data_IF_493080786409
#
_entry.id   IF_493080786409
#
_cell.length_a   1.000
_cell.length_b   1.000
_cell.length_c   1.000
_cell.angle_alpha   90.00
_cell.angle_beta   90.00
_cell.angle_gamma   90.00
#
_symmetry.space_group_name_H-M   'P 1'
#
loop_
_entity.id
_entity.type
_entity.pdbx_description
1 polymer ?
#
# COMPACT_ATOMS: atom_id res chain seq x y z
N UNK A 1 -37.40 -50.48 -31.59
CA UNK A 1 -36.78 -49.04 -32.38
C UNK A 1 -38.24 -47.96 -32.42
N UNK A 2 -38.06 -46.97 -32.47
CA UNK A 2 -36.62 -46.34 -32.83
C UNK A 2 -36.01 -45.77 -31.27
N UNK A 3 -34.68 -46.03 -31.77
CA UNK A 3 -33.80 -44.81 -31.78
C UNK A 3 -34.29 -43.38 -31.83
N UNK A 4 -33.44 -43.14 -30.94
CA UNK A 4 -32.49 -41.89 -30.85
C UNK A 4 -31.71 -41.66 -29.83
N UNK A 5 -30.57 -41.52 -29.45
CA UNK A 5 -29.76 -40.37 -30.55
C UNK A 5 -28.23 -40.14 -30.02
N UNK A 6 -26.91 -40.44 -30.20
CA UNK A 6 -25.80 -40.43 -29.85
C UNK A 6 -25.03 -38.77 -29.01
N UNK A 7 -26.54 -38.05 -28.85
CA UNK A 7 -26.03 -36.63 -27.66
C UNK A 7 -25.79 -36.87 -26.67
N UNK A 8 -26.14 -37.84 -25.75
CA UNK A 8 -26.05 -38.36 -24.29
C UNK A 8 -24.70 -38.35 -24.48
N UNK A 9 -23.69 -39.39 -24.93
CA UNK A 9 -22.75 -39.60 -24.91
C UNK A 9 -21.55 -38.91 -25.52
N UNK A 10 -22.26 -37.45 -26.24
CA UNK A 10 -21.34 -36.04 -26.23
C UNK A 10 -21.50 -35.35 -25.22
N UNK A 11 -22.35 -35.39 -24.29
CA UNK A 11 -22.30 -34.56 -23.48
C UNK A 11 -21.04 -35.08 -22.18
N UNK A 12 -21.00 -36.11 -22.34
CA UNK A 12 -20.51 -37.32 -21.26
C UNK A 12 -18.86 -36.38 -21.23
N UNK A 13 -18.17 -36.45 -22.83
CA UNK A 13 -16.96 -36.34 -23.14
C UNK A 13 -16.73 -35.32 -23.13
N UNK A 14 -17.78 -34.06 -23.16
CA UNK A 14 -17.41 -32.55 -22.61
C UNK A 14 -17.42 -31.73 -21.39
N UNK A 15 -17.61 -32.94 -20.77
CA UNK A 15 -17.19 -32.74 -19.41
C UNK A 15 -16.15 -33.22 -18.49
N UNK A 16 -15.50 -34.30 -19.35
CA UNK A 16 -13.95 -34.39 -18.82
C UNK A 16 -12.78 -34.07 -19.35
N UNK A 17 -13.10 -32.82 -20.04
CA UNK A 17 -11.73 -31.82 -21.23
C UNK A 17 -11.71 -30.87 -20.20
N UNK A 18 -12.57 -30.46 -19.13
CA UNK A 18 -12.68 -29.35 -18.29
C UNK A 18 -11.96 -29.84 -17.21
N UNK A 19 -11.08 -31.21 -16.68
CA UNK A 19 -10.64 -30.72 -15.45
C UNK A 19 -9.04 -30.93 -15.68
N UNK A 20 -8.76 -30.25 -16.63
CA UNK A 20 -6.87 -30.14 -16.46
C UNK A 20 -7.00 -29.08 -17.17
N UNK A 21 -7.61 -27.62 -16.85
CA UNK A 21 -6.61 -26.27 -16.88
C UNK A 21 -7.31 -25.47 -16.26
N UNK A 22 -8.10 -25.97 -14.99
CA UNK A 22 -7.47 -25.59 -13.57
C UNK A 22 -6.99 -25.48 -12.84
N UNK A 23 -5.56 -26.35 -13.09
CA UNK A 23 -4.30 -25.94 -12.05
C UNK A 23 -3.20 -25.80 -12.81
N UNK A 24 -3.69 -24.60 -13.64
CA UNK A 24 -2.32 -23.28 -13.79
C UNK A 24 -2.75 -22.28 -12.92
N UNK A 25 -2.96 -22.42 -11.16
CA UNK A 25 -2.69 -21.25 -10.55
C UNK A 25 -1.29 -20.81 -10.72
N UNK A 26 -1.10 -19.99 -11.17
CA UNK A 26 0.07 -18.96 -11.52
C UNK A 26 1.20 -19.08 -10.47
N UNK A 27 1.77 -20.22 -10.59
CA UNK A 27 3.32 -20.28 -10.70
C UNK A 27 4.13 -19.08 -11.68
N UNK A 28 3.63 -18.18 -10.67
CA UNK A 28 4.90 -16.52 -10.89
C UNK A 28 6.05 -17.03 -10.48
N UNK A 29 6.98 -17.71 -11.13
CA UNK A 29 8.17 -18.34 -11.03
C UNK A 29 9.17 -16.71 -10.52
N UNK A 30 9.28 -16.65 -9.60
CA UNK A 30 9.55 -15.32 -8.84
C UNK A 30 11.24 -15.69 -9.32
N UNK A 31 11.78 -15.03 -10.42
CA UNK A 31 13.30 -15.25 -10.52
C UNK A 31 14.04 -15.01 -8.99
N UNK A 32 15.19 -15.63 -8.86
CA UNK A 32 15.99 -15.18 -7.85
C UNK A 32 16.42 -14.11 -7.93
N UNK A 33 17.01 -13.29 -7.32
CA UNK A 33 17.29 -12.23 -6.80
C UNK A 33 18.41 -11.72 -7.53
N UNK A 34 19.49 -12.73 -8.13
CA UNK A 34 20.46 -12.92 -8.86
C UNK A 34 20.33 -12.72 -10.26
N UNK A 35 19.12 -13.65 -10.63
CA UNK A 35 18.39 -13.25 -12.41
C UNK A 35 17.85 -12.04 -12.69
N UNK A 36 18.00 -11.29 -11.38
CA UNK A 36 17.21 -9.95 -11.15
C UNK A 36 17.92 -8.42 -11.41
N UNK A 37 19.06 -8.55 -10.42
CA UNK A 37 20.21 -7.54 -10.36
C UNK A 37 21.10 -8.23 -11.69
N UNK A 38 22.43 -7.27 -11.39
CA UNK A 38 23.47 -7.77 -12.23
C UNK A 38 24.57 -8.40 -11.48
N UNK A 39 25.55 -9.11 -11.60
CA UNK A 39 26.68 -9.04 -11.32
C UNK A 39 27.41 -8.26 -10.28
N UNK A 40 27.28 -6.94 -11.31
CA UNK A 40 28.13 -5.57 -10.88
C UNK A 40 27.41 -4.65 -9.29
N UNK A 41 25.88 -4.88 -9.54
CA UNK A 41 25.00 -4.50 -8.68
C UNK A 41 25.36 -5.15 -7.37
N UNK A 42 25.34 -6.76 -7.12
CA UNK A 42 25.53 -7.63 -6.42
C UNK A 42 26.60 -7.58 -5.36
N UNK A 43 27.67 -7.41 -6.43
CA UNK A 43 28.64 -6.76 -5.87
C UNK A 43 28.93 -5.49 -5.17
N UNK A 44 28.33 -4.16 -5.45
CA UNK A 44 28.56 -3.12 -5.00
C UNK A 44 27.56 -3.29 -3.87
N UNK A 45 26.54 -3.79 -4.13
CA UNK A 45 25.22 -4.18 -2.82
C UNK A 45 25.49 -4.92 -1.48
N UNK A 46 27.20 -5.64 -1.90
CA UNK A 46 28.04 -6.33 -0.52
C UNK A 46 27.41 -7.70 -0.70
N UNK A 47 26.41 -8.29 -1.64
CA UNK A 47 25.65 -9.76 -1.56
C UNK A 47 26.66 -10.64 -1.62
N UNK A 48 27.58 -10.12 -2.40
CA UNK A 48 29.23 -11.52 -2.84
C UNK A 48 29.60 -11.91 -1.28
N UNK A 49 29.54 -11.35 0.12
CA UNK A 49 30.21 -11.49 1.32
C UNK A 49 29.07 -12.11 1.88
N UNK A 50 27.82 -12.71 1.68
CA UNK A 50 27.04 -13.86 2.10
C UNK A 50 27.54 -14.85 1.80
N UNK A 51 27.26 -16.05 2.33
CA UNK A 51 27.39 -17.37 2.04
C UNK A 51 25.88 -18.21 1.46
N UNK A 52 26.37 -19.16 0.73
CA UNK A 52 25.37 -19.56 0.03
C UNK A 52 23.81 -20.22 0.56
N UNK A 53 24.22 -20.35 2.07
CA UNK A 53 22.88 -20.47 3.24
C UNK A 53 22.26 -19.16 3.25
N UNK A 54 23.03 -17.86 3.71
CA UNK A 54 22.36 -16.77 3.71
C UNK A 54 21.47 -16.14 2.73
N UNK A 55 22.28 -16.29 1.09
CA UNK A 55 21.48 -15.57 0.26
C UNK A 55 20.44 -16.80 0.27
N UNK A 56 20.33 -18.36 -0.04
CA UNK A 56 19.39 -18.73 0.11
C UNK A 56 17.89 -18.58 1.17
N UNK A 57 18.66 -17.69 2.22
CA UNK A 57 17.25 -17.56 3.52
C UNK A 57 16.72 -16.19 2.72
N UNK A 58 17.47 -15.16 2.30
CA UNK A 58 17.24 -14.09 1.73
C UNK A 58 16.66 -13.79 0.40
N UNK A 59 16.77 -15.48 -0.46
CA UNK A 59 16.05 -14.96 -1.46
C UNK A 59 14.40 -15.93 -0.89
N UNK A 60 14.40 -16.61 -0.12
CA UNK A 60 13.35 -17.18 0.80
C UNK A 60 12.56 -15.76 1.37
N UNK A 61 13.26 -15.11 2.20
CA UNK A 61 12.21 -14.08 2.49
C UNK A 61 11.85 -13.40 1.34
N UNK A 62 12.41 -12.86 0.35
CA UNK A 62 11.54 -12.04 -0.56
C UNK A 62 10.76 -12.72 -1.07
N UNK A 63 10.77 -13.82 -1.86
CA UNK A 63 9.41 -15.05 -2.00
C UNK A 63 8.19 -14.90 -1.28
N UNK A 64 8.53 -14.87 0.38
CA UNK A 64 7.30 -15.00 1.01
C UNK A 64 6.82 -13.51 1.06
N UNK A 65 7.44 -12.27 0.97
CA UNK A 65 7.19 -11.31 1.11
C UNK A 65 6.34 -11.03 -0.26
N UNK A 66 7.29 -11.44 -1.20
CA UNK A 66 6.31 -10.93 -2.64
C UNK A 66 4.62 -12.01 -2.57
N UNK A 67 4.82 -13.03 -2.23
CA UNK A 67 3.79 -14.04 -2.00
C UNK A 67 2.48 -13.15 -1.53
N UNK A 68 2.63 -13.03 0.05
CA UNK A 68 1.99 -11.87 0.89
C UNK A 68 1.68 -10.54 -0.04
N UNK A 69 2.35 -9.73 -0.57
CA UNK A 69 2.03 -8.62 -1.04
C UNK A 69 0.93 -8.75 -2.11
N UNK A 70 1.30 -10.42 -3.71
CA UNK A 70 0.44 -10.48 -4.41
C UNK A 70 -0.74 -10.97 -3.71
N UNK A 71 -0.78 -11.57 -2.79
CA UNK A 71 -2.26 -11.94 -2.16
C UNK A 71 -2.77 -10.77 -1.58
N UNK A 72 -2.39 -9.87 -0.56
CA UNK A 72 -3.01 -8.29 -0.46
C UNK A 72 -3.73 -7.87 -1.57
N UNK A 73 -2.72 -8.03 -2.70
CA UNK A 73 -3.20 -6.78 -4.24
C UNK A 73 -4.33 -7.58 -4.74
N UNK A 74 -4.32 -8.96 -4.60
CA UNK A 74 -5.24 -10.27 -5.53
C UNK A 74 -7.03 -10.06 -4.25
N UNK A 75 -6.24 -10.07 -3.00
CA UNK A 75 -8.05 -9.68 -1.89
C UNK A 75 -8.51 -8.18 -2.03
N UNK A 76 -7.60 -6.84 -2.28
CA UNK A 76 -8.16 -5.99 -2.68
C UNK A 76 -8.91 -5.84 -4.20
N UNK A 77 -8.35 -6.46 -5.01
CA UNK A 77 -9.02 -6.23 -6.02
C UNK A 77 -10.46 -6.77 -6.30
N UNK A 78 -10.22 -8.27 -5.46
CA UNK A 78 -11.99 -8.70 -5.31
C UNK A 78 -12.48 -8.04 -4.39
N UNK A 79 -12.02 -7.87 -3.57
CA UNK A 79 -13.19 -6.43 -2.80
C UNK A 79 -13.49 -5.58 -4.13
N UNK A 80 -12.71 -5.02 -4.58
CA UNK A 80 -12.86 -4.00 -5.70
C UNK A 80 -13.84 -3.81 -6.51
N UNK A 81 -13.66 -5.60 -7.49
CA UNK A 81 -14.83 -5.96 -8.02
C UNK A 81 -16.05 -6.44 -7.17
N UNK A 82 -16.56 -6.02 -6.49
CA UNK A 82 -17.63 -6.72 -5.49
C UNK A 82 -18.48 -5.82 -4.67
N UNK A 83 -17.64 -4.36 -5.10
CA UNK A 83 -18.09 -2.61 -4.56
C UNK A 83 -18.82 -1.84 -5.41
N UNK A 84 -18.96 -2.52 -6.56
CA UNK A 84 -19.98 -1.58 -7.62
C UNK A 84 -21.42 -1.08 -6.94
N UNK A 85 -21.71 -0.42 -6.00
CA UNK A 85 -22.33 0.66 -5.79
C UNK A 85 -22.25 2.11 -5.13
N UNK A 86 -22.08 2.76 -5.52
CA UNK A 86 -22.60 4.40 -4.92
C UNK A 86 -21.11 4.95 -4.91
N UNK A 87 -21.06 6.23 -5.44
CA UNK A 87 -19.97 6.71 -5.89
C UNK A 87 -19.24 8.12 -5.04
N UNK A 88 -17.79 7.67 -5.24
CA UNK A 88 -17.11 9.33 -5.31
C UNK A 88 -16.14 9.26 -6.22
N UNK A 89 -15.92 10.34 -6.59
CA UNK A 89 -14.25 9.89 -7.27
C UNK A 89 -12.86 9.95 -6.89
N UNK A 90 -12.46 8.99 -6.28
CA UNK A 90 -10.64 8.69 -6.17
C UNK A 90 -9.78 8.94 -7.20
N UNK A 91 -10.08 9.27 -8.29
CA UNK A 91 -8.75 9.35 -9.03
C UNK A 91 -7.68 10.30 -8.56
N UNK A 92 -6.39 9.39 -8.08
CA UNK A 92 -5.64 9.90 -7.25
C UNK A 92 -5.13 9.15 -6.41
N UNK A 93 -4.64 7.93 -5.97
CA UNK A 93 -4.78 7.36 -5.09
C UNK A 93 -2.75 6.24 -5.62
N UNK A 94 -1.62 6.98 -5.46
CA UNK A 94 -0.31 6.60 -5.29
C UNK A 94 -0.53 6.24 -4.26
N UNK A 95 0.03 4.76 -4.03
CA UNK A 95 0.49 3.98 -2.70
C UNK A 95 1.46 4.53 -2.24
N UNK A 96 2.94 5.05 -3.38
CA UNK A 96 3.97 5.64 -2.82
C UNK A 96 4.13 6.93 -1.80
N UNK A 97 3.00 7.81 -1.99
CA UNK A 97 2.22 9.13 -1.22
C UNK A 97 1.94 8.58 -0.12
N UNK A 98 1.94 7.22 0.99
CA UNK A 98 1.79 7.23 1.98
C UNK A 98 2.69 7.30 2.83
N UNK A 99 3.89 6.92 2.04
CA UNK A 99 5.40 6.33 3.27
C UNK A 99 5.64 7.73 2.88
N UNK A 100 5.86 8.85 2.31
CA UNK A 100 6.78 9.66 1.95
C UNK A 100 5.96 11.14 2.65
N UNK A 101 7.26 11.99 3.87
CA UNK A 101 6.52 13.06 4.42
C UNK A 101 5.99 13.79 3.24
N UNK A 102 5.17 14.61 4.14
CA UNK A 102 4.19 16.11 3.63
C UNK A 102 4.73 17.23 4.28
N UNK A 103 5.78 17.96 3.60
CA UNK A 103 6.59 18.98 3.80
C UNK A 103 5.28 19.99 3.83
N UNK A 104 4.66 20.94 3.89
CA UNK A 104 3.85 21.95 4.06
C UNK A 104 3.97 23.39 4.79
N UNK A 105 2.63 24.19 4.53
CA UNK A 105 2.54 25.69 5.84
C UNK A 105 1.03 25.36 5.73
N UNK A 106 0.58 25.22 7.29
CA UNK A 106 -0.88 25.85 7.53
C UNK A 106 -1.05 27.13 6.58
N UNK A 107 -2.17 27.11 5.83
CA UNK A 107 -2.72 28.32 5.29
C UNK A 107 -3.65 28.97 6.36
N UNK A 108 -3.10 30.36 6.54
CA UNK A 108 -3.15 31.56 7.62
C UNK A 108 -2.77 31.68 8.95
N UNK A 109 -3.42 31.85 9.86
CA UNK A 109 -3.44 32.06 11.48
C UNK A 109 -3.15 30.97 12.18
N UNK A 110 -2.13 30.30 12.97
CA UNK A 110 -1.74 29.04 13.37
C UNK A 110 -1.49 29.58 14.63
N UNK A 111 -2.35 29.03 15.85
CA UNK A 111 -1.88 29.27 17.21
C UNK A 111 -1.65 27.93 18.21
N UNK A 112 -1.51 26.79 17.23
CA UNK A 112 -1.13 25.74 17.88
C UNK A 112 -2.51 24.92 18.08
N UNK A 113 -2.72 23.45 18.66
CA UNK A 113 -4.18 22.66 18.58
C UNK A 113 -4.93 22.77 20.45
N UNK A 114 -5.58 22.07 19.99
CA UNK A 114 -7.05 22.26 21.28
C UNK A 114 -7.43 20.66 21.23
N UNK A 115 -7.15 19.40 20.75
CA UNK A 115 -7.77 18.30 21.21
C UNK A 115 -8.61 18.01 19.79
N UNK A 116 -9.65 18.62 18.90
CA UNK A 116 -10.35 18.70 17.83
C UNK A 116 -9.66 19.90 16.48
N UNK A 117 -8.70 20.43 16.43
CA UNK A 117 -7.93 21.06 15.73
C UNK A 117 -8.18 20.73 14.21
N UNK A 118 -8.80 21.26 13.47
CA UNK A 118 -8.39 20.98 11.61
C UNK A 118 -7.81 21.92 11.01
N UNK A 119 -6.63 21.57 10.46
CA UNK A 119 -5.54 22.06 9.85
C UNK A 119 -5.61 21.80 8.05
N UNK A 120 -6.04 23.17 7.59
CA UNK A 120 -6.09 23.31 6.41
C UNK A 120 -4.75 23.72 5.90
N UNK A 121 -4.16 22.88 4.70
CA UNK A 121 -2.74 22.93 4.30
C UNK A 121 -2.48 23.58 3.31
N UNK A 122 -1.31 24.57 2.88
CA UNK A 122 -1.63 25.41 1.68
C UNK A 122 -1.66 24.39 0.43
N UNK A 123 -1.05 22.66 0.19
CA UNK A 123 -1.73 22.12 -0.83
C UNK A 123 -3.51 21.58 -1.30
N UNK A 124 -3.89 22.57 -0.05
CA UNK A 124 -5.80 21.60 -0.35
C UNK A 124 -5.94 20.32 0.56
N UNK A 125 -4.66 19.99 1.16
CA UNK A 125 -5.32 18.88 1.82
C UNK A 125 -5.81 19.33 3.29
N UNK A 126 -6.73 18.73 3.96
CA UNK A 126 -7.32 18.94 5.23
C UNK A 126 -6.78 17.46 6.18
N UNK A 127 -6.33 18.00 7.24
CA UNK A 127 -6.19 17.02 8.41
C UNK A 127 -6.59 17.41 9.61
N UNK A 128 -7.19 16.74 10.33
CA UNK A 128 -8.30 16.67 11.62
C UNK A 128 -7.22 16.25 12.70
N UNK A 129 -6.84 16.42 14.05
CA UNK A 129 -6.32 15.96 15.29
C UNK A 129 -6.49 15.10 15.29
N UNK A 130 -6.40 13.69 16.26
CA UNK A 130 -7.11 12.44 16.35
C UNK A 130 -6.90 12.08 17.85
N UNK A 131 -6.06 12.89 18.49
CA UNK A 131 -5.76 12.85 20.12
C UNK A 131 -6.06 14.19 21.15
N UNK A 132 -6.50 14.18 21.85
CA UNK A 132 -6.70 15.02 22.88
C UNK A 132 -5.32 16.13 23.49
N UNK A 133 -4.39 16.21 22.99
CA UNK A 133 -3.42 16.93 23.06
C UNK A 133 -3.31 18.08 23.12
N UNK A 134 -2.88 19.13 23.63
CA UNK A 134 -2.97 20.61 23.11
C UNK A 134 -2.12 21.15 23.70
N UNK A 135 -1.84 22.04 22.44
CA UNK A 135 -0.69 22.60 22.24
C UNK A 135 -0.41 24.55 22.02
N UNK A 136 -0.11 25.17 22.63
CA UNK A 136 -0.49 26.41 22.13
C UNK A 136 1.21 27.37 21.66
N UNK A 137 1.37 27.69 20.87
CA UNK A 137 2.28 28.86 20.14
C UNK A 137 2.14 30.27 20.23
N UNK A 138 2.88 31.44 20.10
CA UNK A 138 2.45 32.22 19.32
C UNK A 138 1.62 32.43 17.92
N UNK A 139 0.89 33.04 17.72
CA UNK A 139 -0.10 32.88 16.37
C UNK A 139 1.07 33.42 15.53
N UNK A 140 0.83 32.57 14.45
CA UNK A 140 2.36 32.77 13.25
C UNK A 140 1.30 32.90 11.83
N UNK A 141 1.52 33.13 11.17
CA UNK A 141 0.81 33.51 9.38
C UNK A 141 1.73 32.41 9.31
N UNK A 142 1.01 31.13 7.92
CA UNK A 142 1.56 30.38 7.30
C UNK A 142 2.52 29.28 8.84
N UNK A 143 2.12 29.00 9.18
CA UNK A 143 3.30 27.98 9.98
C UNK A 143 3.60 26.90 8.92
N UNK A 144 4.91 26.44 8.95
CA UNK A 144 5.77 25.80 8.44
C UNK A 144 5.59 24.26 9.19
N UNK A 145 4.98 22.88 8.42
CA UNK A 145 4.43 21.68 9.11
C UNK A 145 5.19 21.06 8.04
N UNK A 146 5.63 19.74 9.12
CA UNK A 146 5.70 18.67 8.55
C UNK A 146 4.32 17.40 8.93
N UNK A 147 4.19 16.60 7.93
CA UNK A 147 3.23 15.80 8.03
C UNK A 147 3.76 14.15 7.79
N UNK A 148 4.55 13.55 8.90
CA UNK A 148 5.50 12.31 8.68
C UNK A 148 4.54 11.13 8.98
N UNK A 149 4.20 9.73 8.52
CA UNK A 149 3.90 8.78 8.55
C UNK A 149 4.77 7.56 10.05
N UNK A 150 4.27 7.43 10.76
CA UNK A 150 4.62 6.64 12.09
C UNK A 150 4.35 5.04 12.09
N UNK A 151 4.11 4.59 13.51
CA UNK A 151 4.09 3.63 13.36
C UNK A 151 2.70 3.01 13.03
N UNK A 152 2.36 1.90 12.99
CA UNK A 152 1.10 1.48 12.78
C UNK A 152 0.35 2.28 11.60
N UNK A 153 0.82 3.00 10.73
CA UNK A 153 0.01 3.79 9.90
C UNK A 153 -1.14 4.63 10.62
N UNK A 154 -0.06 5.44 11.68
CA UNK A 154 -0.57 6.88 12.28
C UNK A 154 0.22 7.72 11.26
N UNK A 155 -0.49 9.01 11.54
CA UNK A 155 0.17 9.85 10.76
C UNK A 155 0.94 11.01 12.26
N UNK A 156 1.69 11.89 11.61
CA UNK A 156 2.02 13.03 12.96
C UNK A 156 2.31 14.32 12.43
N UNK A 157 1.46 15.16 12.33
CA UNK A 157 1.99 16.67 12.19
C UNK A 157 3.12 17.36 13.50
N UNK A 158 3.79 18.02 12.83
CA UNK A 158 5.16 18.67 13.61
C UNK A 158 5.09 20.13 13.15
N UNK A 159 4.86 20.92 13.99
CA UNK A 159 5.50 22.40 13.60
C UNK A 159 6.59 22.89 13.31
N UNK A 160 7.33 23.09 12.21
CA UNK A 160 8.73 23.96 12.51
C UNK A 160 9.00 24.72 13.85
N UNK A 161 10.92 24.45 14.24
CA UNK A 161 10.72 24.99 15.40
C UNK A 161 10.26 24.52 16.86
N UNK A 162 9.02 23.64 16.36
CA UNK A 162 8.46 22.43 17.80
C UNK A 162 9.33 21.17 17.98
N UNK A 163 9.32 20.47 19.40
CA UNK A 163 9.51 19.45 19.23
C UNK A 163 8.29 18.59 19.53
N UNK A 164 7.37 19.63 19.33
CA UNK A 164 5.97 18.64 19.59
C UNK A 164 5.05 18.15 18.77
N UNK A 165 4.42 16.55 18.16
CA UNK A 165 3.90 16.91 17.44
C UNK A 165 2.56 16.18 17.89
N UNK A 166 1.67 15.92 16.62
CA UNK A 166 0.36 15.20 16.92
C UNK A 166 0.16 14.27 16.44
N UNK A 167 -0.88 13.31 16.57
CA UNK A 167 -1.61 12.20 15.85
C UNK A 167 -2.54 13.60 14.81
N UNK A 168 -2.48 12.99 13.50
CA UNK A 168 -3.86 13.52 12.44
C UNK A 168 -4.12 12.72 11.63
N UNK A 169 -5.05 12.89 11.39
CA UNK A 169 -5.89 12.08 10.14
C UNK A 169 -6.54 12.79 9.21
N UNK A 170 -6.18 12.42 7.83
CA UNK A 170 -6.61 12.64 6.84
C UNK A 170 -8.80 12.73 5.98
N UNK A 171 -8.84 14.27 6.40
CA UNK A 171 -10.50 14.31 6.13
C UNK A 171 -10.50 14.99 4.74
N UNK A 172 -9.68 15.12 3.51
CA UNK A 172 -9.44 15.65 2.64
C UNK A 172 -8.17 15.72 1.74
#
# INVERSE_FOLDING_TARGET
MPIASPVVIRLSVFLLACALCAGAAAQQSFSSLEERMTAKEFQDAGLDKLSEEELAALNRWIRMRSLAEGEAVDLIRRAESSGSNSGEDRRGFNESDRKSPIETQIEGRFSGWTGNTRFELANGMVWRQAEADQFAMPETENAQVTISPGMFGAWYLSVEGYSRRVRVERVR
#
